data_IF_739407655951
#
_entry.id   IF_739407655951
#
_cell.length_a   1.000
_cell.length_b   1.000
_cell.length_c   1.000
_cell.angle_alpha   90.00
_cell.angle_beta   90.00
_cell.angle_gamma   90.00
#
_symmetry.space_group_name_H-M   'P 1'
#
loop_
_entity.id
_entity.type
_entity.pdbx_description
1 polymer ?
#
# COMPACT_ATOMS: atom_id res chain seq x y z
N UNK A 1 -9.07 1.28 -12.50
CA UNK A 1 -10.35 1.87 -11.10
C UNK A 1 -11.51 1.67 -11.14
N UNK A 2 -12.46 1.50 -10.55
CA UNK A 2 -13.92 1.21 -11.13
C UNK A 2 -14.26 2.45 -10.56
N UNK A 3 -13.81 3.04 -9.20
CA UNK A 3 -14.74 4.06 -8.93
C UNK A 3 -13.78 4.91 -8.44
N UNK A 4 -14.06 6.23 -7.62
CA UNK A 4 -13.16 7.14 -6.95
C UNK A 4 -13.78 7.78 -6.19
N UNK A 5 -14.25 7.65 -4.91
CA UNK A 5 -15.18 8.50 -3.59
C UNK A 5 -13.96 9.27 -2.94
N UNK A 6 -14.55 10.45 -2.89
CA UNK A 6 -14.31 11.84 -2.26
C UNK A 6 -14.70 12.11 -1.00
N UNK A 7 -14.32 12.06 0.30
CA UNK A 7 -14.83 12.45 1.04
C UNK A 7 -14.17 13.83 1.76
N UNK A 8 -14.62 14.92 1.67
CA UNK A 8 -14.13 16.07 2.01
C UNK A 8 -14.86 16.67 3.52
N UNK A 9 -14.00 17.05 3.66
CA UNK A 9 -14.16 17.53 5.43
C UNK A 9 -13.14 16.49 6.61
N UNK A 10 -13.43 16.95 7.77
CA UNK A 10 -13.35 15.62 8.63
C UNK A 10 -14.19 14.48 8.52
N UNK A 11 -12.94 13.65 8.34
CA UNK A 11 -13.89 12.08 7.75
C UNK A 11 -13.25 10.89 9.13
N UNK A 12 -13.07 11.54 10.23
CA UNK A 12 -11.96 10.87 10.84
C UNK A 12 -13.05 10.29 12.23
N UNK A 13 -14.03 10.25 12.14
CA UNK A 13 -15.09 9.58 12.46
C UNK A 13 -14.73 7.76 11.75
N UNK A 14 -14.72 8.01 10.61
CA UNK A 14 -15.31 6.52 9.83
C UNK A 14 -13.52 6.00 9.00
N UNK A 15 -12.63 7.57 8.90
CA UNK A 15 -11.11 6.81 8.11
C UNK A 15 -9.94 6.87 9.15
N UNK A 16 -10.15 7.18 10.39
CA UNK A 16 -9.26 7.74 11.57
C UNK A 16 -8.87 9.32 11.52
N UNK A 17 -8.12 8.96 12.67
CA UNK A 17 -7.63 10.49 13.21
C UNK A 17 -6.66 11.28 11.97
N UNK A 18 -6.15 10.70 10.94
CA UNK A 18 -5.78 11.56 9.95
C UNK A 18 -6.61 11.66 8.79
N UNK A 19 -7.65 11.64 8.54
CA UNK A 19 -8.84 12.56 7.89
C UNK A 19 -9.24 13.77 8.16
N UNK A 20 -8.40 14.60 8.70
CA UNK A 20 -8.95 15.94 9.41
C UNK A 20 -9.28 16.59 7.49
N UNK A 21 -8.49 16.78 5.98
CA UNK A 21 -9.10 17.23 5.74
C UNK A 21 -9.98 16.40 4.72
N UNK A 22 -10.04 15.44 4.48
CA UNK A 22 -11.25 14.37 3.66
C UNK A 22 -9.99 13.23 3.16
N UNK A 23 -11.08 12.30 2.65
CA UNK A 23 -10.66 11.01 2.07
C UNK A 23 -10.69 11.06 0.54
N UNK A 24 -9.52 10.29 -0.08
CA UNK A 24 -9.88 9.68 -1.07
C UNK A 24 -9.74 8.40 -1.40
N UNK A 25 -11.17 7.41 -1.51
CA UNK A 25 -11.03 6.54 -1.82
C UNK A 25 -11.12 5.25 -3.06
N UNK A 26 -10.01 4.69 -3.26
CA UNK A 26 -10.06 4.11 -4.63
C UNK A 26 -10.41 2.26 -4.74
N UNK A 27 -11.70 2.85 -5.44
CA UNK A 27 -11.94 1.13 -5.57
C UNK A 27 -11.25 0.35 -6.87
N UNK A 28 -10.57 -0.47 -6.94
CA UNK A 28 -10.22 -1.33 -8.06
C UNK A 28 -11.33 -2.66 -8.28
N UNK A 29 -11.53 -2.44 -9.59
CA UNK A 29 -12.64 -3.67 -10.18
C UNK A 29 -11.77 -4.95 -10.01
N UNK A 30 -11.85 -5.69 -9.56
CA UNK A 30 -11.74 -7.27 -9.72
C UNK A 30 -12.59 -7.60 -11.70
N UNK A 31 -11.31 -8.27 -12.03
CA UNK A 31 -11.95 -8.55 -13.33
C UNK A 31 -12.43 -10.41 -13.43
N UNK A 32 -13.75 -10.16 -13.88
CA UNK A 32 -14.93 -11.34 -14.08
C UNK A 32 -14.31 -11.99 -15.26
N UNK A 33 -13.30 -11.72 -16.24
CA UNK A 33 -12.39 -12.95 -16.65
C UNK A 33 -11.61 -13.81 -16.19
N UNK A 34 -11.15 -15.51 -16.36
CA UNK A 34 -10.45 -16.24 -15.92
C UNK A 34 -9.37 -15.81 -15.47
N UNK A 35 -9.13 -14.97 -16.40
CA UNK A 35 -7.53 -14.57 -16.04
C UNK A 35 -7.34 -13.12 -17.28
N UNK A 36 -6.61 -12.53 -16.69
CA UNK A 36 -5.83 -11.13 -17.29
C UNK A 36 -4.57 -10.83 -16.92
N UNK A 37 -4.08 -10.35 -17.86
CA UNK A 37 -2.98 -9.79 -18.46
C UNK A 37 -2.40 -8.08 -18.50
N UNK A 38 -1.90 -7.39 -17.52
CA UNK A 38 -1.66 -6.10 -18.93
C UNK A 38 -0.13 -5.77 -18.09
N UNK A 39 0.66 -5.13 -18.95
CA UNK A 39 1.71 -5.09 -19.16
C UNK A 39 2.19 -3.17 -19.56
N UNK A 40 2.82 -2.81 -19.18
CA UNK A 40 2.79 -1.48 -19.40
C UNK A 40 4.49 -1.23 -19.44
N UNK A 41 5.17 -0.35 -20.03
CA UNK A 41 6.51 -0.34 -19.99
C UNK A 41 6.65 1.61 -20.60
N UNK A 42 7.29 1.97 -19.98
CA UNK A 42 8.10 3.77 -20.41
C UNK A 42 9.49 3.75 -20.31
N UNK A 43 10.29 4.47 -21.40
CA UNK A 43 11.18 4.51 -21.66
C UNK A 43 11.26 6.35 -21.48
N UNK A 44 12.54 7.03 -21.01
CA UNK A 44 12.80 8.02 -21.11
C UNK A 44 14.80 8.54 -20.96
N UNK A 45 14.97 10.19 -20.60
CA UNK A 45 15.71 10.85 -20.80
C UNK A 45 16.35 10.01 -19.79
N UNK A 46 18.12 9.80 -19.47
CA UNK A 46 18.24 10.19 -17.82
C UNK A 46 18.14 8.82 -17.69
N UNK A 47 18.08 7.41 -18.42
CA UNK A 47 17.43 6.16 -18.00
C UNK A 47 16.70 6.08 -17.23
N UNK A 48 15.39 7.22 -17.28
CA UNK A 48 13.94 7.15 -16.56
C UNK A 48 13.20 5.50 -17.24
N UNK A 49 12.95 4.60 -16.72
CA UNK A 49 12.78 3.43 -17.26
C UNK A 49 11.66 3.15 -15.88
N UNK A 50 10.20 2.91 -16.58
CA UNK A 50 9.18 2.62 -15.54
C UNK A 50 8.66 0.93 -16.35
N UNK A 51 8.33 0.00 -15.49
CA UNK A 51 7.54 -1.64 -16.22
C UNK A 51 7.12 -1.41 -14.93
N UNK A 52 5.81 -2.20 -15.67
CA UNK A 52 4.55 -2.65 -14.54
C UNK A 52 4.01 -3.67 -15.49
N UNK A 53 3.41 -4.87 -14.70
CA UNK A 53 2.45 -6.04 -14.75
C UNK A 53 1.88 -6.26 -13.50
N UNK A 54 0.43 -6.23 -14.20
CA UNK A 54 -0.20 -6.79 -13.63
C UNK A 54 -0.88 -8.34 -13.83
N UNK A 55 -1.13 -9.25 -13.45
CA UNK A 55 -1.93 -10.36 -13.60
C UNK A 55 -2.85 -11.16 -12.41
N UNK A 56 -4.15 -11.08 -13.04
CA UNK A 56 -5.28 -11.24 -12.03
C UNK A 56 -5.67 -12.84 -12.57
N UNK A 57 -6.46 -13.31 -12.09
CA UNK A 57 -6.81 -15.01 -11.84
C UNK A 57 -8.31 -14.65 -11.46
N UNK A 58 -9.14 -15.13 -11.74
CA UNK A 58 -10.80 -15.86 -11.36
C UNK A 58 -10.93 -16.81 -11.42
N UNK A 59 -11.42 -17.56 -9.98
CA UNK A 59 -11.97 -18.86 -10.01
C UNK A 59 -13.19 -18.88 -9.52
N UNK A 60 -13.94 -18.30 -9.95
CA UNK A 60 -15.46 -17.86 -9.07
C UNK A 60 -15.54 -17.20 -7.88
N UNK A 61 -14.89 -18.29 -6.78
CA UNK A 61 -15.17 -18.22 -5.58
C UNK A 61 -13.84 -17.35 -4.97
N UNK A 62 -13.28 -17.84 -5.50
CA UNK A 62 -11.09 -17.17 -5.52
C UNK A 62 -10.95 -16.00 -6.57
N UNK A 63 -10.30 -15.17 -6.60
CA UNK A 63 -9.74 -14.00 -6.87
C UNK A 63 -7.99 -13.99 -6.65
N UNK A 64 -7.53 -13.66 -7.21
CA UNK A 64 -6.10 -12.71 -6.95
C UNK A 64 -5.68 -12.33 -8.21
N UNK A 65 -5.07 -11.29 -7.51
CA UNK A 65 -4.09 -9.79 -8.25
C UNK A 65 -2.94 -9.70 -7.83
N UNK A 66 -1.78 -9.81 -8.70
CA UNK A 66 -0.61 -9.77 -8.33
C UNK A 66 0.04 -8.15 -9.47
N UNK A 67 0.15 -7.49 -8.53
CA UNK A 67 0.73 -6.36 -9.40
C UNK A 67 1.96 -5.87 -8.75
N UNK A 68 3.22 -5.81 -10.16
CA UNK A 68 4.63 -5.75 -10.15
C UNK A 68 4.87 -4.16 -10.39
N UNK A 69 5.75 -3.45 -10.06
CA UNK A 69 6.15 -2.34 -10.64
C UNK A 69 7.23 -2.04 -10.54
N UNK A 70 8.53 -1.44 -11.33
CA UNK A 70 10.02 -0.94 -11.28
C UNK A 70 9.76 0.35 -11.78
N UNK A 71 10.83 0.80 -11.52
CA UNK A 71 11.17 1.96 -11.72
C UNK A 71 12.56 2.23 -11.88
N UNK A 72 13.46 3.12 -12.46
CA UNK A 72 14.81 3.59 -12.34
C UNK A 72 15.25 4.89 -13.22
N UNK A 73 15.43 5.63 -12.56
CA UNK A 73 15.92 6.90 -13.04
C UNK A 73 17.61 7.04 -12.40
N UNK A 74 18.11 7.51 -13.39
CA UNK A 74 19.62 7.64 -12.96
C UNK A 74 19.90 9.53 -12.44
N UNK A 75 21.28 9.56 -11.91
CA UNK A 75 21.08 11.03 -11.33
C UNK A 75 21.67 11.70 -12.45
N UNK A 76 21.19 13.18 -12.51
CA UNK A 76 21.61 14.04 -13.42
C UNK A 76 21.10 15.43 -12.78
N UNK A 77 22.25 16.37 -13.44
CA UNK A 77 21.80 17.59 -13.18
C UNK A 77 20.86 18.54 -14.25
N UNK A 78 20.39 19.32 -13.56
CA UNK A 78 18.74 19.61 -14.41
C UNK A 78 19.37 21.10 -15.44
N UNK A 79 20.86 21.76 -14.45
CA UNK A 79 21.31 22.79 -15.34
C UNK A 79 23.11 22.26 -15.78
N UNK A 80 23.28 22.72 -16.79
CA UNK A 80 25.04 22.98 -16.98
C UNK A 80 25.67 23.48 -15.67
N UNK A 81 26.47 23.85 -14.93
CA UNK A 81 26.97 24.43 -14.14
C UNK A 81 26.19 24.62 -12.96
N UNK A 82 24.85 24.32 -12.65
CA UNK A 82 24.05 24.17 -11.58
C UNK A 82 24.06 23.31 -10.58
N UNK A 83 24.25 23.65 -9.06
CA UNK A 83 23.90 22.49 -8.34
C UNK A 83 23.17 21.63 -7.69
N UNK A 84 21.72 21.84 -8.30
CA UNK A 84 20.57 21.42 -8.83
C UNK A 84 20.55 19.56 -9.41
N UNK A 85 20.97 19.13 -8.31
CA UNK A 85 20.94 17.21 -8.81
C UNK A 85 20.01 16.94 -8.56
N UNK A 86 19.24 15.82 -9.73
CA UNK A 86 18.34 15.08 -9.05
C UNK A 86 18.63 13.72 -9.27
N UNK A 87 18.30 13.64 -7.79
CA UNK A 87 19.43 11.89 -7.28
C UNK A 87 18.63 10.58 -8.35
N UNK A 88 19.13 9.75 -8.67
CA UNK A 88 19.08 8.39 -9.08
C UNK A 88 18.24 7.99 -8.35
N UNK A 89 17.44 6.59 -8.94
CA UNK A 89 16.15 6.26 -7.90
C UNK A 89 16.02 5.14 -8.50
N UNK A 90 16.09 3.66 -7.75
CA UNK A 90 15.47 2.54 -8.54
C UNK A 90 14.39 2.23 -7.19
N UNK A 91 13.10 1.63 -7.95
CA UNK A 91 12.26 1.15 -7.43
C UNK A 91 11.53 0.14 -7.45
N UNK A 92 11.25 -0.77 -6.27
CA UNK A 92 10.55 -2.19 -6.93
C UNK A 92 9.35 -1.89 -6.27
N UNK A 93 8.30 -1.99 -6.19
CA UNK A 93 6.18 -2.46 -5.70
C UNK A 93 5.94 -3.48 -5.71
N UNK A 94 6.12 -4.18 -4.95
CA UNK A 94 5.04 -5.78 -5.57
C UNK A 94 3.87 -5.62 -4.67
N UNK A 95 2.73 -6.13 -5.30
CA UNK A 95 1.49 -6.59 -4.12
C UNK A 95 0.88 -7.33 -4.72
N UNK A 96 -0.04 -7.77 -3.93
CA UNK A 96 -0.79 -9.16 -3.91
C UNK A 96 -2.29 -9.30 -3.18
N UNK A 97 -3.16 -9.23 -3.62
CA UNK A 97 -4.33 -9.20 -3.29
C UNK A 97 -5.22 -10.53 -4.08
N UNK A 98 -5.54 -10.96 -2.37
CA UNK A 98 -6.77 -12.53 -2.56
C UNK A 98 -7.87 -12.03 -2.05
N UNK A 99 -8.91 -12.61 -3.01
CA UNK A 99 -10.62 -12.92 -2.56
C UNK A 99 -10.99 -14.16 -2.38
N UNK A 100 -11.51 -14.23 -1.19
CA UNK A 100 -12.04 -15.80 -1.24
C UNK A 100 -13.53 -15.22 -0.73
N UNK A 101 -14.68 -16.02 -1.77
CA UNK A 101 -15.90 -15.52 -1.31
C UNK A 101 -16.78 -17.09 -1.83
N UNK A 102 -16.91 -17.83 -0.42
CA UNK A 102 -17.19 -19.21 -0.24
C UNK A 102 -19.17 -19.20 -0.35
N UNK A 103 -19.35 -18.14 0.12
CA UNK A 103 -20.44 -18.25 0.18
C UNK A 103 -21.30 -16.51 -0.15
N UNK A 104 -22.77 -16.38 -0.35
CA UNK A 104 -23.11 -14.74 -0.79
C UNK A 104 -23.16 -13.71 0.73
N UNK A 105 -22.62 -14.52 2.08
CA UNK A 105 -22.71 -13.72 3.04
C UNK A 105 -21.19 -13.51 3.44
N UNK A 106 -20.03 -14.32 2.91
CA UNK A 106 -19.23 -14.26 3.53
C UNK A 106 -17.95 -13.39 2.08
N UNK A 107 -17.23 -12.50 2.95
CA UNK A 107 -15.79 -12.39 1.86
C UNK A 107 -14.88 -12.32 2.59
N UNK A 108 -14.34 -13.05 2.07
CA UNK A 108 -12.88 -12.81 2.69
C UNK A 108 -11.46 -12.09 1.81
N UNK A 109 -10.59 -11.19 2.24
CA UNK A 109 -9.75 -10.39 1.64
C UNK A 109 -8.03 -10.59 2.33
N UNK A 110 -7.46 -11.10 1.30
CA UNK A 110 -6.08 -11.14 2.36
C UNK A 110 -5.27 -9.88 1.25
N UNK A 111 -3.89 -9.16 1.62
CA UNK A 111 -3.35 -8.37 0.75
C UNK A 111 -1.60 -8.47 1.58
N UNK A 112 -1.09 -8.46 0.34
CA UNK A 112 0.62 -8.54 0.81
C UNK A 112 0.87 -7.40 0.23
N UNK A 113 2.10 -6.97 0.54
CA UNK A 113 2.92 -5.68 -0.25
C UNK A 113 4.42 -5.88 0.00
N UNK A 114 5.49 -5.74 -0.91
CA UNK A 114 6.98 -5.37 -0.71
C UNK A 114 6.94 -3.88 -1.53
N UNK A 115 7.70 -3.29 -0.65
CA UNK A 115 8.41 -1.75 -1.18
C UNK A 115 10.28 -2.05 -1.03
N UNK A 116 10.52 -1.95 -1.94
CA UNK A 116 12.14 -1.75 -1.85
C UNK A 116 12.50 -0.26 -3.04
N UNK A 117 13.11 0.71 -1.86
CA UNK A 117 13.81 2.07 -2.87
C UNK A 117 14.99 2.22 -2.61
N UNK A 118 16.07 2.15 -3.54
CA UNK A 118 17.29 2.93 -3.35
C UNK A 118 17.48 3.66 -3.71
N UNK A 119 17.67 5.34 -3.52
CA UNK A 119 18.49 6.25 -4.08
C UNK A 119 19.35 7.02 -3.41
N UNK A 120 20.50 7.37 -4.86
CA UNK A 120 21.72 7.98 -4.32
C UNK A 120 21.54 9.01 -3.07
N UNK A 121 22.54 9.11 -2.29
CA UNK A 121 22.28 10.19 -1.67
C UNK A 121 23.81 10.87 -1.83
N UNK A 122 24.76 10.53 -2.29
CA UNK A 122 26.42 10.56 -2.80
C UNK A 122 26.91 9.44 -3.56
N UNK A 123 27.76 9.91 -4.05
CA UNK A 123 28.81 8.76 -5.11
C UNK A 123 29.04 7.64 -3.52
N UNK A 124 29.22 7.71 -2.58
CA UNK A 124 29.56 6.97 -1.59
C UNK A 124 28.27 6.09 -0.31
N UNK A 125 27.45 6.91 -0.83
CA UNK A 125 26.00 6.47 -0.26
C UNK A 125 24.79 6.11 -0.39
N UNK A 126 24.11 5.36 -0.31
CA UNK A 126 22.82 5.56 -0.40
C UNK A 126 21.60 5.02 0.43
N UNK A 127 20.72 5.76 0.38
CA UNK A 127 19.47 5.46 1.36
C UNK A 127 18.39 4.42 0.89
N UNK A 128 18.50 3.42 1.49
CA UNK A 128 17.82 2.55 1.36
C UNK A 128 16.31 2.09 1.83
N UNK A 129 15.25 2.52 1.19
CA UNK A 129 13.88 1.98 2.25
C UNK A 129 13.13 0.91 1.63
N UNK A 130 12.88 -0.26 2.89
CA UNK A 130 12.26 -1.10 2.89
C UNK A 130 10.47 -1.37 3.58
N UNK A 131 9.62 -1.31 2.65
CA UNK A 131 8.68 -1.62 3.14
C UNK A 131 7.78 -2.82 3.24
N UNK A 132 7.14 -3.51 4.10
CA UNK A 132 6.42 -4.79 4.12
C UNK A 132 4.97 -5.03 4.66
N UNK A 133 3.97 -4.30 3.60
CA UNK A 133 2.84 -4.54 3.96
C UNK A 133 1.50 -5.77 4.45
N UNK A 134 1.09 -6.14 5.27
CA UNK A 134 -0.06 -7.50 5.09
C UNK A 134 -1.49 -6.65 5.48
N UNK A 135 -2.55 -7.40 5.29
CA UNK A 135 -3.83 -7.37 5.52
C UNK A 135 -4.49 -8.38 5.22
N UNK A 136 -5.41 -8.58 6.26
CA UNK A 136 -6.58 -9.16 6.53
C UNK A 136 -7.89 -8.67 6.41
N UNK A 137 -8.93 -9.00 6.26
CA UNK A 137 -10.28 -8.51 6.14
C UNK A 137 -11.62 -9.57 5.80
N UNK A 138 -12.23 -9.49 6.67
CA UNK A 138 -13.86 -10.32 6.53
C UNK A 138 -14.36 -9.50 6.64
N UNK A 139 -15.53 -9.52 5.78
CA UNK A 139 -16.61 -9.27 6.04
C UNK A 139 -18.05 -10.23 5.57
N UNK A 140 -19.14 -10.53 7.02
CA UNK A 140 -20.09 -11.14 7.12
C UNK A 140 -21.21 -10.68 6.68
N UNK A 141 -22.26 -10.54 5.89
CA UNK A 141 -23.67 -10.26 5.83
C UNK A 141 -24.43 -11.20 6.48
N UNK A 142 -24.80 -10.78 7.63
CA UNK A 142 -25.78 -11.40 8.64
C UNK A 142 -27.42 -11.59 7.76
N UNK A 143 -27.33 -10.78 7.34
CA UNK A 143 -28.63 -10.40 6.28
C UNK A 143 -28.59 -8.99 5.26
N UNK A 144 -29.77 -8.73 4.43
CA UNK A 144 -29.88 -7.84 4.10
C UNK A 144 -29.92 -5.95 4.35
N UNK A 145 -29.95 -6.48 6.00
CA UNK A 145 -29.65 -4.97 6.78
C UNK A 145 -28.88 -4.83 7.49
N UNK A 146 -27.95 -5.97 7.90
CA UNK A 146 -26.73 -5.73 8.85
C UNK A 146 -25.99 -6.49 8.70
N UNK A 147 -24.21 -6.23 8.71
CA UNK A 147 -23.08 -6.89 8.15
C UNK A 147 -22.11 -6.67 9.03
N UNK A 148 -20.93 -7.03 9.01
CA UNK A 148 -19.62 -7.03 10.14
C UNK A 148 -18.92 -6.96 9.53
N UNK A 149 -17.63 -6.16 9.35
CA UNK A 149 -16.43 -6.02 9.15
C UNK A 149 -15.47 -6.41 10.35
N UNK A 150 -14.59 -7.06 10.06
CA UNK A 150 -13.16 -7.32 10.63
C UNK A 150 -12.22 -7.25 9.77
N UNK A 151 -11.27 -6.23 10.30
CA UNK A 151 -10.26 -6.06 9.50
C UNK A 151 -8.49 -6.31 10.64
N UNK A 152 -7.00 -6.96 10.02
CA UNK A 152 -6.28 -6.66 10.58
C UNK A 152 -5.34 -6.10 9.45
N UNK A 153 -4.24 -5.21 9.74
CA UNK A 153 -3.29 -4.53 9.01
C UNK A 153 -1.88 -4.62 10.03
N UNK A 154 -1.02 -5.04 9.03
CA UNK A 154 0.18 -4.59 9.51
C UNK A 154 1.28 -3.91 8.54
N UNK A 155 2.14 -2.89 8.72
CA UNK A 155 2.66 -2.07 7.98
C UNK A 155 4.39 -2.21 8.70
N UNK A 156 5.85 -2.55 8.06
CA UNK A 156 6.73 -2.01 8.27
C UNK A 156 7.17 -1.59 7.50
N UNK A 157 7.82 -0.04 7.67
CA UNK A 157 8.49 0.30 7.11
C UNK A 157 10.61 0.47 7.72
N UNK A 158 11.31 0.37 7.20
CA UNK A 158 12.63 0.55 7.19
C UNK A 158 13.30 1.41 6.55
N UNK A 159 14.69 2.16 7.10
CA UNK A 159 15.35 2.96 6.49
C UNK A 159 16.73 2.41 6.50
N UNK A 160 17.97 2.83 5.83
CA UNK A 160 18.88 2.47 5.77
C UNK A 160 19.85 2.97 5.14
N UNK A 161 20.89 3.68 5.76
CA UNK A 161 21.76 4.49 4.42
C UNK A 161 23.52 2.99 4.33
N UNK A 162 23.18 2.20 2.54
CA UNK A 162 23.95 2.25 2.47
C UNK A 162 25.63 2.71 1.92
N UNK A 163 26.67 1.78 2.58
CA UNK A 163 27.95 2.18 2.24
C UNK A 163 28.47 1.60 1.19
N UNK A 164 28.36 2.29 -0.07
CA UNK A 164 28.97 1.17 -1.40
C UNK A 164 30.39 0.69 -1.25
N UNK A 165 31.39 1.33 -0.63
CA UNK A 165 32.33 1.02 -0.74
C UNK A 165 32.85 -0.08 0.24
N UNK A 166 31.64 -0.23 1.15
CA UNK A 166 31.84 -1.16 1.87
C UNK A 166 31.06 -2.14 2.19
N UNK A 167 30.01 -2.29 1.03
CA UNK A 167 29.06 -3.28 1.42
C UNK A 167 27.98 -3.02 2.05
N UNK A 168 28.19 -2.55 3.01
CA UNK A 168 27.20 -2.48 4.40
C UNK A 168 26.32 -1.33 4.49
N UNK A 169 25.18 -2.33 4.96
CA UNK A 169 23.70 -1.30 5.42
C UNK A 169 23.65 -1.13 7.18
N UNK A 170 23.88 0.45 7.07
CA UNK A 170 23.73 1.00 8.69
C UNK A 170 21.90 1.46 8.75
N UNK A 171 21.63 0.68 9.71
CA UNK A 171 19.87 0.43 10.03
C UNK A 171 19.84 1.84 10.56
N UNK A 172 18.77 3.30 10.03
CA UNK A 172 18.87 4.06 10.20
C UNK A 172 17.49 4.09 11.37
N UNK A 173 16.16 3.52 11.01
CA UNK A 173 14.81 3.60 11.93
C UNK A 173 14.26 2.64 11.11
N UNK A 174 13.35 2.00 12.18
CA UNK A 174 12.50 1.00 11.85
C UNK A 174 10.88 1.54 12.37
N UNK A 175 10.17 1.35 11.63
CA UNK A 175 8.36 1.78 12.17
C UNK A 175 7.69 0.44 12.00
N UNK A 176 7.18 0.08 12.85
CA UNK A 176 5.93 -1.38 12.62
C UNK A 176 4.84 -1.22 13.33
N UNK A 177 3.55 -1.61 12.36
CA UNK A 177 2.46 -0.60 13.00
C UNK A 177 1.55 -1.71 13.03
N UNK A 178 0.26 -1.96 13.92
CA UNK A 178 -0.37 -2.69 13.85
C UNK A 178 -2.22 -2.18 13.73
N UNK A 179 -3.10 -2.46 13.01
CA UNK A 179 -4.18 -2.12 13.44
C UNK A 179 -5.69 -3.07 13.21
N UNK A 180 -5.98 -3.34 13.88
CA UNK A 180 -7.18 -3.86 14.17
C UNK A 180 -8.94 -3.01 14.33
N UNK A 181 -9.68 -3.00 13.45
CA UNK A 181 -10.83 -3.05 12.88
C UNK A 181 -11.75 -3.61 12.91
N UNK A 182 -12.84 -2.74 13.98
CA UNK A 182 -14.47 -4.30 13.83
C UNK A 182 -15.59 -2.92 13.65
N UNK A 183 -16.11 -3.04 12.30
CA UNK A 183 -17.35 -2.54 12.03
C UNK A 183 -18.68 -3.04 11.92
N UNK A 184 -19.43 -2.37 12.70
CA UNK A 184 -21.11 -3.17 12.57
C UNK A 184 -22.24 -2.43 12.32
N UNK A 185 -22.91 -2.48 11.05
CA UNK A 185 -23.51 -1.54 10.08
C UNK A 185 -24.76 -2.43 10.66
N UNK A 186 -26.14 -1.18 10.37
CA UNK A 186 -27.60 -1.72 10.32
C UNK A 186 -28.19 -0.63 9.97
N UNK A 187 -28.98 -1.20 8.55
CA UNK A 187 -29.63 -0.32 7.90
C UNK A 187 -30.93 -0.79 8.50
N UNK A 188 -31.73 0.24 8.62
CA UNK A 188 -33.00 0.35 9.35
C UNK A 188 -34.20 0.46 8.37
N UNK A 189 -33.56 1.76 7.33
CA UNK A 189 -34.58 1.41 6.13
C UNK A 189 -33.42 2.53 5.43
N UNK A 190 -34.26 2.57 4.24
CA UNK A 190 -33.30 3.37 2.97
C UNK A 190 -32.30 4.58 2.98
N UNK A 191 -33.20 5.10 4.27
CA UNK A 191 -32.21 6.37 4.80
C UNK A 191 -31.52 6.54 5.52
N UNK A 192 -31.06 5.41 6.36
CA UNK A 192 -30.74 5.59 7.52
C UNK A 192 -29.93 4.26 8.36
N UNK A 193 -28.45 4.17 8.33
CA UNK A 193 -27.68 3.83 8.93
C UNK A 193 -27.17 3.69 9.95
N UNK A 194 -27.08 2.72 10.98
CA UNK A 194 -26.22 2.81 12.02
C UNK A 194 -25.15 2.26 11.73
N UNK A 195 -23.70 2.96 12.06
CA UNK A 195 -22.46 2.19 11.63
C UNK A 195 -21.57 2.38 13.76
N UNK A 196 -21.65 1.29 13.97
CA UNK A 196 -21.09 1.27 15.94
C UNK A 196 -19.20 0.26 15.24
N UNK A 197 -18.23 1.07 16.06
CA UNK A 197 -17.17 0.44 15.82
C UNK A 197 -16.01 0.98 16.39
N UNK A 198 -15.15 0.41 15.89
CA UNK A 198 -13.89 0.74 16.80
C UNK A 198 -12.43 -0.13 15.97
N UNK A 199 -11.17 1.20 16.70
CA UNK A 199 -9.89 0.71 15.62
C UNK A 199 -9.53 0.81 16.52
N UNK A 200 -8.28 -0.24 16.92
CA UNK A 200 -7.18 -0.22 17.55
C UNK A 200 -5.75 -0.16 17.17
N UNK A 201 -4.98 1.03 17.32
CA UNK A 201 -3.79 1.11 16.08
C UNK A 201 -2.34 0.98 17.33
N UNK A 202 -1.74 0.73 16.82
CA UNK A 202 0.03 0.15 17.59
C UNK A 202 1.04 0.59 16.96
N UNK A 203 1.52 1.14 17.41
CA UNK A 203 2.96 2.15 16.09
C UNK A 203 3.87 1.94 17.08
N UNK A 204 5.62 1.43 16.48
CA UNK A 204 6.56 1.67 17.32
C UNK A 204 7.08 2.01 16.05
N UNK A 205 7.95 2.96 16.72
CA UNK A 205 9.31 3.47 16.10
C UNK A 205 10.40 3.32 16.93
N UNK A 206 11.77 2.83 16.31
CA UNK A 206 12.77 2.61 16.43
C UNK A 206 14.05 2.70 16.22
N UNK A 207 14.73 3.89 16.80
CA UNK A 207 15.90 4.42 16.24
C UNK A 207 16.94 3.62 16.27
N UNK A 208 17.82 3.74 15.40
CA UNK A 208 19.13 3.04 15.35
C UNK A 208 20.47 4.48 15.70
N UNK A 209 20.31 5.41 15.34
CA UNK A 209 20.97 6.03 15.39
C UNK A 209 21.89 6.17 17.03
N UNK A 210 20.88 5.95 18.11
CA UNK A 210 21.24 6.62 19.14
C UNK A 210 22.06 5.19 20.27
N UNK A 211 22.25 4.13 19.44
CA UNK A 211 22.78 3.16 20.47
C UNK A 211 24.23 3.31 20.62
N UNK A 212 24.53 4.14 22.05
CA UNK A 212 25.56 4.17 22.71
C UNK A 212 25.95 2.47 22.32
#
# INVERSE_FOLDING_TARGET
>A
VERVEIVKGAASTLYGSSAIGGVINIITKASDDPWNLNLNTRFGVHNDQRHGGTVGFNAGKFYSQTNVQYTNIDSYNVKQGDYTTINGNKTWNVKERLMFTPNEQLRLTARAGYYFRERDASSETKNRYRGFSGGLKGNYDFNTKSNLELAYTFDQYDKSDYLVSYKNDIRDYSNVQHSVRALYNYTFNDKNTLTVGGDYLRDYLMSYQFKE
#
